data_IF_993128169140
#
_entry.id   IF_993128169140
#
_cell.length_a   1.000
_cell.length_b   1.000
_cell.length_c   1.000
_cell.angle_alpha   90.00
_cell.angle_beta   90.00
_cell.angle_gamma   90.00
#
_symmetry.space_group_name_H-M   'P 1'
#
loop_
_entity.id
_entity.type
_entity.pdbx_description
1 polymer ?
#
# COMPACT_ATOMS: atom_id res chain seq x y z
N UNK A 1 4.76 -43.19 22.77
CA UNK A 1 3.91 -44.51 23.00
C UNK A 1 3.59 -44.39 24.48
N UNK A 2 2.04 -43.92 25.00
CA UNK A 2 1.47 -43.51 26.05
C UNK A 2 1.91 -42.09 26.48
N UNK A 3 1.40 -41.35 26.53
CA UNK A 3 -0.07 -41.65 27.24
C UNK A 3 -1.32 -40.57 26.44
N UNK A 4 -2.45 -41.45 25.98
CA UNK A 4 -3.66 -40.57 25.35
C UNK A 4 -4.55 -40.50 27.00
N UNK A 5 -5.74 -39.34 26.88
CA UNK A 5 -6.28 -39.45 27.23
C UNK A 5 -6.13 -38.73 28.81
N UNK A 6 -6.76 -37.62 29.21
CA UNK A 6 -7.13 -36.66 30.52
C UNK A 6 -6.65 -35.21 30.08
N UNK A 7 -8.23 -34.55 30.31
CA UNK A 7 -9.24 -34.47 30.22
C UNK A 7 -9.87 -33.52 29.69
N UNK A 8 -11.04 -33.29 29.43
CA UNK A 8 -12.00 -32.64 29.81
C UNK A 8 -11.74 -31.48 31.11
N UNK A 9 -11.91 -30.10 30.37
CA UNK A 9 -12.31 -28.75 30.90
C UNK A 9 -11.58 -28.30 31.93
N UNK A 10 -10.88 -27.22 31.69
CA UNK A 10 -10.36 -26.01 32.33
C UNK A 10 -10.41 -25.06 32.39
N UNK A 11 -10.98 -23.76 32.03
CA UNK A 11 -10.95 -22.39 32.44
C UNK A 11 -9.68 -21.35 31.77
N UNK A 12 -10.21 -21.44 30.46
CA UNK A 12 -9.65 -20.03 29.99
C UNK A 12 -10.59 -19.16 29.56
N UNK A 13 -10.72 -18.27 30.43
CA UNK A 13 -11.36 -16.86 30.56
C UNK A 13 -10.68 -16.65 29.23
N UNK A 14 -12.17 -16.71 28.24
CA UNK A 14 -11.74 -15.51 26.61
C UNK A 14 -11.62 -14.48 27.13
N UNK A 15 -10.30 -14.14 27.16
CA UNK A 15 -9.89 -12.40 27.59
C UNK A 15 -10.40 -11.62 26.58
N UNK A 16 -11.03 -10.30 27.04
CA UNK A 16 -12.18 -9.59 26.52
C UNK A 16 -10.47 -9.00 25.55
N UNK A 17 -10.37 -9.39 23.87
CA UNK A 17 -9.96 -8.41 23.38
C UNK A 17 -10.94 -7.65 22.77
N UNK A 18 -11.44 -6.08 23.16
CA UNK A 18 -12.11 -5.28 22.56
C UNK A 18 -11.75 -4.95 21.29
N UNK A 19 -12.04 -5.67 20.17
CA UNK A 19 -11.81 -5.30 18.85
C UNK A 19 -12.52 -4.15 18.22
N UNK A 20 -11.37 -2.80 18.46
CA UNK A 20 -12.13 -2.02 17.46
C UNK A 20 -11.34 -2.04 16.46
N UNK A 21 -12.38 -2.34 15.28
CA UNK A 21 -11.77 -2.26 13.98
C UNK A 21 -11.76 -1.44 13.26
N UNK A 22 -11.31 -0.34 13.73
CA UNK A 22 -11.28 1.28 13.52
C UNK A 22 -10.12 1.06 11.96
N UNK A 23 -10.04 1.33 11.14
CA UNK A 23 -8.78 0.85 9.92
C UNK A 23 -8.93 -0.54 9.45
N UNK A 24 -9.65 -1.18 8.85
CA UNK A 24 -9.03 -1.05 7.14
C UNK A 24 -10.19 -0.81 6.40
N UNK A 25 -10.39 0.55 5.68
CA UNK A 25 -11.66 0.52 4.84
C UNK A 25 -11.31 -0.31 3.85
N UNK A 26 -12.00 -1.23 3.27
CA UNK A 26 -12.14 -1.62 1.36
C UNK A 26 -12.77 -0.51 1.00
N UNK A 27 -11.60 -0.14 0.18
CA UNK A 27 -11.89 0.64 -1.51
C UNK A 27 -11.35 0.50 -2.08
N UNK A 28 -10.88 -0.03 -3.34
CA UNK A 28 -10.29 -1.08 -4.42
C UNK A 28 -10.06 0.42 -5.11
N UNK A 29 -8.54 0.40 -4.94
CA UNK A 29 -7.55 1.61 -5.13
C UNK A 29 -6.08 1.30 -5.03
N UNK A 30 -6.11 0.60 -6.27
CA UNK A 30 -4.18 0.29 -6.31
C UNK A 30 -3.24 1.19 -5.32
N UNK A 31 -3.28 0.08 -4.19
CA UNK A 31 -1.73 0.74 -3.38
C UNK A 31 -0.40 -0.12 -3.98
N UNK A 32 -0.10 0.71 -4.22
CA UNK A 32 1.17 0.58 -5.08
C UNK A 32 2.54 0.92 -4.08
N UNK A 33 2.85 0.04 -3.06
CA UNK A 33 4.12 0.19 -2.24
C UNK A 33 5.02 0.34 -3.11
N UNK A 34 6.40 1.45 -2.90
CA UNK A 34 7.46 1.21 -2.60
C UNK A 34 8.38 1.54 -3.56
N UNK A 35 8.18 1.93 -4.56
CA UNK A 35 9.32 2.80 -5.28
C UNK A 35 8.97 4.58 -5.61
N UNK A 36 10.34 4.62 -4.68
CA UNK A 36 10.58 6.00 -5.31
C UNK A 36 10.84 6.69 -7.05
N UNK A 37 9.68 6.52 -7.16
CA UNK A 37 9.46 7.01 -8.52
C UNK A 37 10.01 8.78 -8.76
N UNK A 38 10.87 8.97 -9.48
CA UNK A 38 11.34 10.55 -9.43
C UNK A 38 10.36 10.89 -10.66
N UNK A 39 10.07 11.88 -9.75
CA UNK A 39 8.33 12.74 -11.62
C UNK A 39 9.82 13.23 -12.43
N UNK A 40 8.55 12.82 -13.48
CA UNK A 40 9.34 13.62 -14.81
C UNK A 40 8.44 14.76 -15.10
N UNK A 41 9.20 15.66 -15.22
CA UNK A 41 8.47 17.61 -15.74
C UNK A 41 9.28 17.60 -16.98
N UNK A 42 8.53 18.51 -17.39
CA UNK A 42 8.98 19.47 -18.98
C UNK A 42 9.82 20.35 -18.65
N UNK A 43 10.97 20.49 -19.26
CA UNK A 43 11.76 21.55 -18.83
C UNK A 43 11.14 23.02 -19.85
N UNK A 44 9.79 23.15 -20.48
CA UNK A 44 9.42 24.42 -21.05
C UNK A 44 8.51 24.97 -20.07
N UNK A 45 7.92 23.76 -19.14
CA UNK A 45 6.49 24.36 -18.53
C UNK A 45 6.80 22.83 -17.38
N UNK A 46 6.72 23.40 -16.07
CA UNK A 46 6.99 22.88 -14.62
C UNK A 46 5.78 22.19 -14.55
N UNK A 47 4.69 23.03 -14.89
CA UNK A 47 2.89 21.92 -14.72
C UNK A 47 3.10 20.88 -15.20
N UNK A 48 3.43 20.55 -16.47
CA UNK A 48 3.32 19.06 -16.59
C UNK A 48 4.44 17.65 -16.15
N UNK A 49 3.71 17.89 -15.06
CA UNK A 49 4.25 16.45 -14.11
C UNK A 49 3.94 14.85 -15.13
N UNK A 50 4.49 13.93 -14.79
CA UNK A 50 4.38 12.40 -15.06
C UNK A 50 5.09 11.49 -14.41
N UNK A 51 4.50 10.71 -14.04
CA UNK A 51 4.86 9.60 -13.48
C UNK A 51 5.47 8.09 -14.03
N UNK A 52 5.90 8.59 -15.23
CA UNK A 52 6.36 7.76 -16.73
C UNK A 52 7.61 8.39 -17.39
N UNK A 53 8.70 8.03 -18.28
CA UNK A 53 9.51 8.94 -19.03
C UNK A 53 8.25 9.02 -20.49
N UNK A 54 8.51 9.82 -21.05
CA UNK A 54 7.96 10.42 -22.45
C UNK A 54 8.30 11.38 -22.78
N UNK A 55 7.07 12.21 -23.59
CA UNK A 55 7.27 13.30 -24.32
C UNK A 55 6.31 14.36 -24.03
N UNK A 56 6.10 15.00 -23.86
CA UNK A 56 5.64 16.69 -23.15
C UNK A 56 4.62 16.70 -24.55
N UNK A 57 3.31 16.57 -23.81
CA UNK A 57 2.05 16.66 -25.10
C UNK A 57 2.12 18.13 -25.80
N UNK A 58 2.43 18.99 -25.10
CA UNK A 58 2.13 20.68 -25.35
C UNK A 58 3.06 20.57 -26.23
N UNK A 59 4.34 20.53 -26.26
CA UNK A 59 5.69 20.95 -26.62
C UNK A 59 6.35 19.96 -27.44
N UNK A 60 5.85 18.96 -27.22
CA UNK A 60 6.78 17.31 -28.25
C UNK A 60 8.51 17.27 -27.54
N UNK A 61 8.21 17.90 -26.34
CA UNK A 61 10.19 17.81 -25.92
C UNK A 61 9.76 16.79 -25.28
N UNK A 62 11.32 16.08 -24.96
CA UNK A 62 11.15 14.59 -23.77
C UNK A 62 11.29 15.31 -22.08
N UNK A 63 10.48 14.42 -22.08
CA UNK A 63 10.44 14.92 -20.27
C UNK A 63 11.13 15.02 -19.47
N UNK A 64 11.99 15.22 -18.55
CA UNK A 64 13.07 15.25 -17.68
C UNK A 64 13.01 14.83 -16.08
N UNK A 65 13.67 14.19 -15.74
CA UNK A 65 13.62 13.61 -14.31
C UNK A 65 14.24 14.61 -13.35
N UNK A 66 13.05 14.96 -12.07
CA UNK A 66 13.52 15.95 -10.94
C UNK A 66 14.17 15.34 -10.17
#
# INVERSE_FOLDING_TARGET
>A
MKKLIYGAGLLVLFSACNQNPSTQNKTGGTISTGKNSIPYVCPMDADVIKNKPGVCPKCGMKLVKN
#
